data_IF_613090048154
#
_entry.id   IF_613090048154
#
_cell.length_a   1.000
_cell.length_b   1.000
_cell.length_c   1.000
_cell.angle_alpha   90.00
_cell.angle_beta   90.00
_cell.angle_gamma   90.00
#
_symmetry.space_group_name_H-M   'P 1'
#
loop_
_entity.id
_entity.type
_entity.pdbx_description
1 polymer ?
#
# COMPACT_ATOMS: atom_id res chain seq x y z
N UNK A 1 15.72 4.11 -4.41
CA UNK A 1 15.11 4.74 -4.93
C UNK A 1 13.19 3.58 -4.83
N UNK A 2 13.45 2.99 -5.24
CA UNK A 2 12.18 2.01 -4.98
C UNK A 2 12.77 0.85 -3.93
N UNK A 3 11.63 0.42 -3.10
CA UNK A 3 12.22 -0.80 -2.09
C UNK A 3 10.81 -1.69 -2.11
N UNK A 4 11.24 -3.27 -1.63
CA UNK A 4 10.39 -3.88 -1.58
C UNK A 4 9.87 -3.99 0.10
N UNK A 5 8.89 -3.37 0.38
CA UNK A 5 8.60 -3.62 1.53
C UNK A 5 6.67 -4.73 2.23
N UNK A 6 7.59 -5.29 3.26
CA UNK A 6 6.62 -6.47 3.09
C UNK A 6 5.58 -6.04 5.04
N UNK A 7 4.36 -6.10 4.83
CA UNK A 7 3.79 -5.53 5.43
C UNK A 7 2.30 -6.69 6.29
N UNK A 8 2.05 -6.35 7.56
CA UNK A 8 0.69 -7.03 7.48
C UNK A 8 -0.34 -6.43 7.91
N UNK A 9 -1.43 -6.87 7.25
CA UNK A 9 -2.75 -5.91 7.38
C UNK A 9 -3.62 -6.90 7.13
N UNK A 10 -5.13 -6.40 8.53
CA UNK A 10 -6.31 -7.20 8.37
C UNK A 10 -7.20 -6.23 6.91
N UNK A 11 -7.46 -6.91 6.25
CA UNK A 11 -8.51 -6.26 5.21
C UNK A 11 -9.69 -6.85 5.47
N UNK A 12 -11.06 -6.08 5.90
CA UNK A 12 -12.20 -6.60 5.64
C UNK A 12 -12.68 -6.35 4.31
N UNK A 13 -13.57 -7.45 4.24
CA UNK A 13 -14.17 -7.85 2.53
C UNK A 13 -15.83 -7.51 2.68
N UNK A 14 -16.15 -6.66 2.01
CA UNK A 14 -17.28 -6.63 1.94
C UNK A 14 -18.05 -7.85 1.27
N UNK A 15 -19.47 -8.30 1.76
CA UNK A 15 -20.22 -9.36 1.54
C UNK A 15 -20.62 -9.17 0.06
N UNK A 16 -20.52 -7.69 -0.39
CA UNK A 16 -20.87 -7.68 -1.82
C UNK A 16 -19.69 -8.34 -2.74
N UNK A 17 -18.50 -8.55 -2.43
CA UNK A 17 -17.15 -8.79 -3.01
C UNK A 17 -17.23 -10.55 -2.51
N UNK A 18 -17.89 -11.21 -2.02
CA UNK A 18 -17.73 -12.70 -1.71
C UNK A 18 -18.01 -13.66 -3.32
N UNK A 19 -18.71 -13.23 -4.05
CA UNK A 19 -18.57 -13.57 -5.07
C UNK A 19 -17.07 -13.31 -6.49
N UNK A 20 -15.89 -12.59 -5.62
CA UNK A 20 -14.30 -12.64 -6.09
C UNK A 20 -13.98 -13.59 -5.64
N UNK A 21 -12.66 -13.61 -6.33
CA UNK A 21 -11.48 -14.55 -5.92
C UNK A 21 -10.71 -13.61 -4.56
N UNK A 22 -11.14 -14.18 -3.03
CA UNK A 22 -10.44 -13.88 -1.99
C UNK A 22 -9.07 -12.91 -2.45
N UNK A 23 -7.96 -13.53 -3.41
CA UNK A 23 -7.23 -13.00 -3.68
C UNK A 23 -7.13 -11.32 -4.27
N UNK A 24 -7.74 -11.51 -5.28
CA UNK A 24 -8.34 -10.04 -6.30
C UNK A 24 -8.99 -9.40 -5.51
N UNK A 25 -9.90 -9.68 -4.44
CA UNK A 25 -10.70 -8.41 -3.52
C UNK A 25 -9.88 -8.28 -2.08
N UNK A 26 -8.78 -9.07 -2.04
CA UNK A 26 -8.05 -8.38 -0.97
C UNK A 26 -6.72 -7.57 -1.73
N UNK A 27 -6.58 -7.65 -2.72
CA UNK A 27 -5.61 -7.11 -3.29
C UNK A 27 -5.95 -6.05 -3.93
N UNK A 28 -7.37 -5.66 -4.32
CA UNK A 28 -8.31 -4.21 -4.77
C UNK A 28 -8.59 -3.46 -3.28
N UNK A 29 -8.53 -4.05 -1.95
CA UNK A 29 -8.93 -3.47 -1.02
C UNK A 29 -7.48 -2.55 -0.52
N UNK A 30 -6.40 -3.39 -0.84
CA UNK A 30 -5.33 -2.96 -0.29
C UNK A 30 -4.35 -2.05 -0.92
N UNK A 31 -4.95 -1.90 -2.49
CA UNK A 31 -4.22 -0.99 -3.69
C UNK A 31 -5.65 0.32 -3.37
N UNK A 32 -6.27 0.07 -2.55
CA UNK A 32 -7.14 1.19 -2.61
C UNK A 32 -7.08 1.93 -1.53
N UNK A 33 -6.62 1.29 -0.36
CA UNK A 33 -5.91 1.54 1.13
C UNK A 33 -4.87 2.22 0.99
N UNK A 34 -4.14 2.09 0.44
CA UNK A 34 -2.57 1.98 0.31
C UNK A 34 -2.10 3.02 -0.50
N UNK A 35 -2.13 2.12 -2.15
CA UNK A 35 -1.70 3.35 -2.72
C UNK A 35 -2.06 5.14 -2.53
N UNK A 36 -0.49 5.59 -3.50
CA UNK A 36 -0.51 6.84 -3.32
C UNK A 36 -1.04 7.55 -1.71
N UNK A 37 -0.34 6.50 -1.00
CA UNK A 37 -0.27 6.70 0.65
C UNK A 37 1.04 7.19 0.83
N UNK A 38 1.36 8.05 1.90
CA UNK A 38 2.91 7.98 2.71
C UNK A 38 2.78 7.23 4.15
N UNK A 39 2.86 6.30 4.55
CA UNK A 39 3.13 5.44 5.06
C UNK A 39 3.85 5.92 6.33
N UNK A 40 4.21 5.89 7.51
CA UNK A 40 5.31 6.54 8.22
C UNK A 40 6.34 5.09 8.82
N UNK A 41 7.52 5.92 8.39
CA UNK A 41 9.11 4.96 8.68
C UNK A 41 8.99 4.38 7.49
N UNK A 42 8.30 4.36 6.61
CA UNK A 42 8.31 2.83 5.15
C UNK A 42 8.30 4.35 4.33
N UNK A 43 7.43 5.34 3.86
CA UNK A 43 7.45 6.10 2.31
C UNK A 43 6.54 6.05 1.64
N UNK A 44 6.71 6.16 0.62
CA UNK A 44 5.24 6.57 -0.25
C UNK A 44 5.47 5.51 -0.69
N UNK A 45 3.82 4.80 -0.75
CA UNK A 45 3.40 3.36 -1.51
C UNK A 45 3.07 3.90 -2.86
N UNK A 46 3.66 3.01 -3.73
CA UNK A 46 2.86 2.99 -5.15
C UNK A 46 1.81 2.29 -5.40
N UNK A 47 2.06 0.81 -5.15
CA UNK A 47 1.01 -0.07 -5.23
C UNK A 47 1.73 -1.34 -4.53
N UNK A 48 0.93 -2.18 -3.99
CA UNK A 48 0.68 -3.60 -3.95
C UNK A 48 1.25 -4.29 -4.91
N UNK A 49 2.35 -5.53 -4.57
CA UNK A 49 3.05 -6.45 -5.98
C UNK A 49 2.36 -7.42 -6.09
N UNK A 50 2.03 -8.34 -4.90
CA UNK A 50 1.78 -9.93 -4.66
C UNK A 50 1.50 -9.78 -2.79
N UNK A 51 0.61 -10.66 -2.83
CA UNK A 51 0.05 -11.33 -1.10
C UNK A 51 1.14 -12.63 -1.05
N UNK A 52 2.03 -12.61 0.06
CA UNK A 52 2.83 -13.73 0.57
C UNK A 52 2.26 -14.22 1.51
N UNK A 53 1.50 -14.27 2.24
CA UNK A 53 0.54 -15.40 3.01
C UNK A 53 -1.06 -14.59 3.36
N UNK A 54 -1.89 -15.71 3.51
CA UNK A 54 -3.69 -15.53 3.20
C UNK A 54 -3.83 -16.12 4.42
N UNK A 55 -3.50 -15.34 5.77
CA UNK A 55 -4.06 -16.05 6.88
C UNK A 55 -6.13 -16.08 6.82
N UNK A 56 -6.03 -17.06 7.97
CA UNK A 56 -7.25 -17.20 8.66
C UNK A 56 -8.52 -16.00 7.99
N UNK A 57 -9.37 -16.74 7.90
CA UNK A 57 -10.65 -15.06 7.99
C UNK A 57 -11.76 -15.06 8.89
N UNK A 58 -12.26 -14.03 9.45
CA UNK A 58 -13.09 -14.59 10.35
C UNK A 58 -14.08 -13.41 10.29
N UNK A 59 -15.28 -14.04 10.71
CA UNK A 59 -16.56 -12.82 10.57
C UNK A 59 -16.63 -12.04 12.16
N UNK A 60 -16.85 -10.76 12.11
CA UNK A 60 -16.66 -10.41 13.80
C UNK A 60 -18.42 -10.46 14.14
N UNK A 61 -18.70 -10.80 15.04
CA UNK A 61 -20.13 -10.76 15.63
C UNK A 61 -20.97 -9.14 15.59
N UNK A 62 -21.57 -8.71 15.05
CA UNK A 62 -22.75 -7.21 14.11
C UNK A 62 -21.82 -6.79 13.14
N UNK A 63 -20.65 -7.14 12.44
CA UNK A 63 -20.43 -7.19 10.99
C UNK A 63 -20.40 -8.30 10.24
N UNK A 64 -21.19 -8.18 8.99
CA UNK A 64 -20.89 -9.13 8.10
C UNK A 64 -20.19 -9.33 6.97
N UNK A 65 -18.90 -8.48 7.27
CA UNK A 65 -17.70 -8.38 6.26
C UNK A 65 -16.78 -9.68 6.89
N UNK A 66 -16.18 -9.88 6.09
CA UNK A 66 -15.07 -11.14 6.68
C UNK A 66 -13.49 -10.16 6.55
N UNK A 67 -13.10 -9.96 7.74
CA UNK A 67 -11.90 -9.98 7.92
C UNK A 67 -10.36 -10.94 7.50
N UNK A 68 -9.78 -10.70 7.19
CA UNK A 68 -8.78 -11.74 6.61
C UNK A 68 -7.21 -10.90 6.92
N UNK A 69 -6.32 -11.70 7.74
CA UNK A 69 -5.34 -11.34 8.04
C UNK A 69 -4.06 -11.52 7.02
N UNK A 70 -3.45 -10.38 6.17
CA UNK A 70 -2.99 -11.01 5.06
C UNK A 70 -1.75 -10.39 5.39
N UNK A 71 -0.58 -11.19 5.00
CA UNK A 71 1.30 -10.83 4.38
C UNK A 71 1.20 -10.43 3.10
N UNK A 72 1.39 -8.96 2.96
CA UNK A 72 1.94 -8.72 1.17
C UNK A 72 2.90 -7.87 1.25
N UNK A 73 3.42 -8.02 0.21
CA UNK A 73 4.73 -6.85 -0.44
C UNK A 73 4.03 -5.62 -1.02
N UNK A 74 5.00 -4.68 -1.17
CA UNK A 74 4.14 -3.58 -1.09
C UNK A 74 5.44 -2.26 -2.19
N UNK A 75 5.66 -2.16 -3.63
CA UNK A 75 6.71 -0.81 -3.86
C UNK A 75 6.58 -0.13 -2.95
N UNK A 76 7.33 0.13 -2.81
CA UNK A 76 7.78 1.86 -1.87
C UNK A 76 8.52 2.64 -2.70
N UNK A 77 8.43 3.96 -3.18
CA UNK A 77 9.02 4.98 -3.15
C UNK A 77 9.69 5.48 -1.85
N UNK A 78 11.09 4.89 -1.53
CA UNK A 78 12.29 5.66 -0.36
C UNK A 78 13.54 5.57 -0.73
N UNK A 79 13.77 7.13 -1.42
CA UNK A 79 15.10 7.35 -1.98
C UNK A 79 15.88 7.23 -0.38
N UNK A 80 17.40 7.15 -0.09
CA UNK A 80 18.40 6.56 0.31
C UNK A 80 19.54 8.19 0.84
N UNK A 81 19.95 8.26 1.91
CA UNK A 81 20.53 9.42 1.63
C UNK A 81 21.72 9.33 0.90
N UNK A 82 22.30 10.46 0.03
CA UNK A 82 23.00 10.08 -1.20
C UNK A 82 23.16 9.91 -2.46
N UNK A 83 21.47 9.43 -2.10
CA UNK A 83 21.26 8.69 -4.14
C UNK A 83 21.01 10.08 -4.78
N UNK A 84 21.48 9.72 -6.05
CA UNK A 84 20.88 10.71 -7.07
C UNK A 84 19.84 10.25 -7.87
N UNK A 85 18.92 11.01 -8.21
CA UNK A 85 17.98 10.77 -8.69
C UNK A 85 17.36 12.76 -9.75
N UNK A 86 16.73 11.98 -10.81
CA UNK A 86 16.60 12.66 -11.97
C UNK A 86 14.96 13.46 -11.57
N UNK A 87 15.11 14.85 -11.60
CA UNK A 87 13.55 15.47 -11.64
C UNK A 87 13.69 16.72 -12.27
N UNK A 88 12.58 17.17 -12.37
CA UNK A 88 11.96 18.45 -12.82
C UNK A 88 11.80 19.86 -12.40
N UNK A 89 12.22 20.62 -12.62
CA UNK A 89 11.72 22.06 -11.89
C UNK A 89 10.26 22.61 -11.73
N UNK A 90 9.57 22.24 -10.26
CA UNK A 90 8.06 22.89 -10.51
C UNK A 90 7.96 24.29 -9.79
N UNK A 91 8.85 25.03 -9.01
CA UNK A 91 9.05 26.38 -8.93
C UNK A 91 10.17 26.61 -8.14
N UNK A 92 10.72 28.02 -8.50
CA UNK A 92 11.91 29.01 -7.96
C UNK A 92 11.19 30.21 -6.65
N UNK A 93 11.25 30.11 -5.81
CA UNK A 93 11.33 31.11 -4.75
C UNK A 93 12.58 31.69 -4.22
N UNK A 94 12.41 32.41 -3.17
CA UNK A 94 13.46 33.33 -2.41
C UNK A 94 14.17 31.75 -1.37
N UNK A 95 13.23 31.09 -1.24
CA UNK A 95 14.09 29.94 -0.11
C UNK A 95 14.83 29.14 -0.58
N UNK A 96 14.32 28.75 -1.97
CA UNK A 96 15.12 27.78 -2.95
C UNK A 96 14.13 27.55 -4.14
N UNK A 97 14.79 25.92 -4.22
CA UNK A 97 14.42 25.55 -5.77
C UNK A 97 13.45 24.54 -5.25
N UNK A 98 12.00 24.31 -5.58
CA UNK A 98 11.51 23.45 -5.38
C UNK A 98 11.13 21.85 -6.60
N UNK A 99 11.97 21.07 -6.38
CA UNK A 99 11.47 19.74 -7.40
C UNK A 99 10.23 19.13 -7.43
N UNK A 100 9.72 18.89 -8.74
CA UNK A 100 8.39 18.14 -8.45
C UNK A 100 8.95 16.71 -8.73
#
# INVERSE_FOLDING_TARGET
>A
MFVLFEMIHTVRIQPTKFGMRLDDAVLAELNSKLANKVVLDVGLVLSVLDIADLGDSYVIPGDAGSHTKTKFRAIVFRPYVDEVVVGRIKSSDREGINGG
#
